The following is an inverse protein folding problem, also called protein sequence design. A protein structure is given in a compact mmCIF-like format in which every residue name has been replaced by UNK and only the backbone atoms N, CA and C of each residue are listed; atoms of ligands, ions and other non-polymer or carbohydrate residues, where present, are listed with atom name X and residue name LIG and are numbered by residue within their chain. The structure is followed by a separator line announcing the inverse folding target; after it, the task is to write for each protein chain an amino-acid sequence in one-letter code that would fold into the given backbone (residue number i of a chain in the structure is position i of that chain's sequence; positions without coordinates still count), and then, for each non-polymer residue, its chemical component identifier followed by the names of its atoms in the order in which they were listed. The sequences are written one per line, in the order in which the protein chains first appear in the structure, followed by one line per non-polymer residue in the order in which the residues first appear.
data_IF_566612986010
#
_entry.id   IF_566612986010
#
_cell.length_a   1.000
_cell.length_b   1.000
_cell.length_c   1.000
_cell.angle_alpha   90.00
_cell.angle_beta   90.00
_cell.angle_gamma   90.00
#
_symmetry.space_group_name_H-M   'P 1'
#
loop_
_entity.id
_entity.type
_entity.pdbx_description
1 polymer ?
#
# COMPACT_ATOMS: atom_id res chain seq x y z
N UNK A 1 -1.21 4.61 -4.95
CA UNK A 1 0.42 4.42 -5.35
C UNK A 1 0.78 3.16 -6.31
N UNK A 2 0.08 1.79 -5.58
CA UNK A 2 0.19 0.54 -6.94
C UNK A 2 0.02 1.12 -8.19
N UNK A 3 -1.27 1.59 -8.49
CA UNK A 3 -1.50 2.00 -10.17
C UNK A 3 -0.70 3.15 -10.70
N UNK A 4 -0.72 4.24 -9.99
CA UNK A 4 0.42 5.63 -10.38
C UNK A 4 1.67 5.18 -10.45
N UNK A 5 2.49 4.76 -9.09
CA UNK A 5 3.53 4.21 -9.34
C UNK A 5 3.91 3.24 -10.44
N UNK A 6 3.61 2.27 -10.44
CA UNK A 6 3.05 1.11 -12.06
C UNK A 6 3.07 1.66 -13.30
N UNK A 7 2.01 2.93 -13.20
CA UNK A 7 1.84 3.44 -14.74
C UNK A 7 3.19 4.13 -15.32
N UNK A 8 4.07 4.83 -14.16
CA UNK A 8 4.81 6.03 -14.04
C UNK A 8 6.15 5.22 -14.36
N UNK A 9 6.59 3.86 -13.46
CA UNK A 9 7.52 2.91 -14.00
C UNK A 9 7.44 2.68 -15.58
N UNK A 10 6.10 1.89 -15.81
CA UNK A 10 6.07 1.37 -17.34
C UNK A 10 6.26 2.70 -18.22
N UNK A 11 5.56 3.49 -17.98
CA UNK A 11 5.60 4.98 -19.25
C UNK A 11 7.55 5.35 -19.54
N UNK A 12 8.62 4.81 -18.45
CA UNK A 12 9.55 5.93 -18.34
C UNK A 12 10.56 4.97 -18.35
N UNK A 13 10.44 3.37 -17.48
CA UNK A 13 12.12 2.96 -17.65
C UNK A 13 11.64 1.38 -18.35
N UNK A 14 12.57 1.21 -19.28
CA UNK A 14 12.39 0.24 -20.56
C UNK A 14 12.34 -0.97 -20.08
N UNK A 15 11.56 -1.42 -20.56
CA UNK A 15 11.44 -3.62 -20.33
C UNK A 15 12.90 -3.87 -21.21
N UNK A 16 14.08 -3.58 -20.55
CA UNK A 16 14.90 -4.18 -21.13
C UNK A 16 15.85 -4.42 -20.33
N UNK A 17 16.80 -5.48 -20.65
CA UNK A 17 17.48 -6.28 -19.79
C UNK A 17 18.96 -5.03 -19.05
N UNK A 18 19.22 -4.48 -19.59
CA UNK A 18 19.88 -3.58 -19.13
C UNK A 18 19.47 -2.25 -18.00
N UNK A 19 18.31 -2.46 -18.25
CA UNK A 19 17.60 -1.40 -17.35
C UNK A 19 17.11 -2.59 -15.52
N UNK A 20 17.44 -3.41 -15.74
CA UNK A 20 17.27 -4.59 -14.81
C UNK A 20 17.59 -4.25 -13.36
N UNK A 21 18.81 -3.37 -13.21
CA UNK A 21 18.79 -2.49 -11.70
C UNK A 21 18.31 -1.63 -11.77
N UNK A 22 17.19 -0.63 -12.12
CA UNK A 22 16.75 0.18 -12.10
C UNK A 22 15.32 -0.21 -11.79
N UNK A 23 14.78 -1.21 -12.15
CA UNK A 23 12.88 -1.84 -12.17
C UNK A 23 13.66 -2.70 -10.47
N UNK A 24 14.72 -3.26 -10.19
CA UNK A 24 14.87 -3.41 -9.09
C UNK A 24 14.85 -2.45 -7.57
N UNK A 25 15.69 -1.38 -8.03
CA UNK A 25 15.31 0.04 -7.60
C UNK A 25 14.12 0.01 -6.90
N UNK A 26 13.31 0.21 -8.23
CA UNK A 26 11.98 0.75 -8.29
C UNK A 26 11.14 0.14 -7.37
N UNK A 27 11.11 -1.44 -7.14
CA UNK A 27 10.81 -2.51 -7.06
C UNK A 27 10.60 -2.34 -5.04
N UNK A 28 12.25 -1.97 -4.87
CA UNK A 28 12.32 -1.66 -3.37
C UNK A 28 11.80 -0.83 -2.96
N UNK A 29 11.52 0.57 -3.67
CA UNK A 29 11.19 1.41 -2.49
C UNK A 29 9.97 1.79 -2.70
N UNK A 30 9.36 1.19 -4.14
CA UNK A 30 7.61 1.59 -4.32
C UNK A 30 7.36 0.01 -3.49
N UNK A 31 7.99 -1.06 -3.52
CA UNK A 31 7.68 -2.28 -2.50
C UNK A 31 7.79 -1.52 -0.71
N UNK A 32 8.52 -0.93 -0.26
CA UNK A 32 9.04 -0.55 1.05
C UNK A 32 8.20 0.65 1.12
N UNK A 33 7.83 1.62 0.66
CA UNK A 33 6.36 2.40 0.67
C UNK A 33 5.25 2.11 0.76
N UNK A 34 4.84 0.67 -0.49
CA UNK A 34 3.41 -0.07 -0.21
C UNK A 34 3.79 -0.70 1.47
N UNK A 35 4.41 -1.42 1.73
CA UNK A 35 4.60 -1.99 3.15
C UNK A 35 3.90 -1.02 4.30
N UNK A 36 4.53 0.25 3.92
CA UNK A 36 4.38 0.65 4.66
C UNK A 36 3.12 1.68 4.98
N UNK A 37 2.46 1.74 3.94
CA UNK A 37 1.19 1.92 4.37
C UNK A 37 -0.17 1.41 4.48
N UNK A 38 0.04 -0.44 4.39
CA UNK A 38 -0.10 -1.55 4.51
C UNK A 38 -0.12 -1.66 6.02
N UNK A 39 1.10 -1.48 7.00
CA UNK A 39 0.80 -1.69 7.98
C UNK A 39 0.23 -0.99 9.02
N UNK A 40 0.05 0.65 8.69
CA UNK A 40 -0.36 1.44 9.32
C UNK A 40 -1.81 1.69 9.20
N UNK A 41 -2.87 1.19 7.49
CA UNK A 41 -3.84 0.52 7.32
C UNK A 41 -4.20 -0.87 8.42
N UNK A 42 -3.38 -1.83 8.74
CA UNK A 42 -3.46 -2.56 9.52
C UNK A 42 -3.62 -2.75 10.77
N UNK A 43 -2.92 -1.75 11.20
CA UNK A 43 -2.99 -1.49 12.66
C UNK A 43 -4.32 -0.44 12.90
N UNK A 44 -5.19 0.04 11.60
CA UNK A 44 -5.93 0.75 12.06
C UNK A 44 -7.25 -0.06 11.57
N UNK A 45 -6.96 -1.05 11.24
CA UNK A 45 -7.89 -2.28 11.17
C UNK A 45 -7.78 -3.10 12.58
N UNK A 46 -7.02 -3.29 13.38
CA UNK A 46 -6.93 -3.45 14.55
C UNK A 46 -7.77 -3.03 15.87
N UNK A 47 -7.77 -1.43 15.37
CA UNK A 47 -7.84 -0.23 16.16
C UNK A 47 -6.86 -0.15 17.09
N UNK A 48 -5.70 -0.33 16.79
CA UNK A 48 -4.68 0.16 17.31
C UNK A 48 -3.52 1.41 17.33
N UNK A 49 -4.06 1.89 16.43
CA UNK A 49 -3.54 2.97 16.05
C UNK A 49 -3.79 4.64 16.45
N UNK A 50 -4.97 4.75 16.91
CA UNK A 50 -5.72 6.54 17.72
C UNK A 50 -6.58 5.69 18.25
N UNK A 51 -6.77 6.42 19.19
CA UNK A 51 -7.95 6.43 20.05
C UNK A 51 -9.30 6.98 19.81
N UNK A 52 -9.64 7.14 18.32
CA UNK A 52 -10.27 7.45 17.61
C UNK A 52 -11.00 6.47 16.65
N UNK A 53 -12.16 5.66 16.72
CA UNK A 53 -12.43 4.66 15.87
C UNK A 53 -13.02 5.52 14.51
N UNK A 54 -13.24 6.32 14.22
CA UNK A 54 -13.90 7.24 13.23
C UNK A 54 -12.48 7.13 12.24
N UNK A 55 -10.99 8.01 13.04
CA UNK A 55 -10.06 7.99 11.98
C UNK A 55 -9.66 7.37 11.96
N UNK A 56 -9.83 6.33 12.62
CA UNK A 56 -8.65 4.78 12.22
C UNK A 56 -9.77 4.00 11.02
N UNK A 57 -10.89 4.36 11.06
CA UNK A 57 -11.59 3.35 9.69
C UNK A 57 -11.66 4.68 8.18
N UNK A 58 -11.42 5.92 9.11
CA UNK A 58 -10.48 6.38 7.64
C UNK A 58 -9.46 6.64 6.84
N UNK A 59 -8.41 6.45 7.70
CA UNK A 59 -7.10 6.14 7.68
C UNK A 59 -6.87 5.02 6.75
N UNK A 60 -7.61 3.58 7.78
CA UNK A 60 -7.47 2.34 7.13
C UNK A 60 -8.04 2.15 5.61
N UNK A 61 -9.33 3.07 5.42
CA UNK A 61 -10.30 2.32 4.41
C UNK A 61 -9.39 3.15 3.24
N UNK A 62 -8.71 4.47 3.20
CA UNK A 62 -8.17 5.40 2.26
C UNK A 62 -6.56 4.70 2.16
N UNK A 63 -5.83 4.16 2.79
CA UNK A 63 -4.36 3.56 2.53
C UNK A 63 -4.97 2.00 2.18
N UNK A 64 -5.91 1.45 2.37
CA UNK A 64 -5.97 0.11 1.63
C UNK A 64 -6.62 0.66 0.83
N UNK A 65 -7.23 1.37 0.36
CA UNK A 65 -7.81 1.38 -1.20
C UNK A 65 -6.92 1.87 -2.17
N UNK A 66 -6.32 2.66 -1.56
CA UNK A 66 -4.86 2.96 -2.14
C UNK A 66 -4.14 1.57 -3.01
N UNK A 67 -3.97 0.58 -2.15
CA UNK A 67 -3.16 -0.57 -2.29
C UNK A 67 -4.35 -1.79 -2.63
N UNK A 68 -5.54 -1.23 -3.12
CA UNK A 68 -6.59 -2.29 -3.58
C UNK A 68 -6.93 -3.61 -2.69
N UNK A 69 -7.10 -3.34 -1.16
CA UNK A 69 -7.18 -3.96 -0.61
C UNK A 69 -8.56 -3.24 0.27
N UNK A 70 -9.59 -4.41 0.42
CA UNK A 70 -11.44 -4.15 0.76
C UNK A 70 -11.21 -4.05 2.57
N UNK A 71 -10.50 -2.64 2.51
CA UNK A 71 -10.64 -2.55 4.26
C UNK A 71 -11.84 -3.11 5.59
N UNK A 72 -13.01 -2.77 4.88
CA UNK A 72 -13.52 -3.36 6.18
C UNK A 72 -14.00 -4.79 5.82
N UNK A 73 -13.87 -5.36 5.06
CA UNK A 73 -14.21 -7.01 4.50
C UNK A 73 -12.77 -7.61 4.69
N UNK A 74 -11.52 -7.18 5.05
CA UNK A 74 -10.08 -7.56 5.06
C UNK A 74 -10.41 -7.52 6.86
N UNK A 75 -10.85 -5.76 7.12
CA UNK A 75 -10.93 -5.88 9.09
C UNK A 75 -11.83 -6.63 9.49
N UNK A 76 -12.64 -7.10 9.09
CA UNK A 76 -13.86 -8.31 9.25
C UNK A 76 -13.10 -9.43 9.22
N UNK A 77 -12.76 -10.42 8.06
CA UNK A 77 -11.71 -11.48 8.42
C UNK A 77 -10.49 -11.30 8.93
N UNK A 78 -10.10 -10.38 9.69
CA UNK A 78 -8.60 -10.58 10.12
C UNK A 78 -8.82 -9.64 11.47
N UNK A 79 -9.79 -9.89 12.10
CA UNK A 79 -10.17 -9.59 13.70
C UNK A 79 -9.41 -10.89 14.20
N UNK A 80 -8.46 -10.57 14.94
CA UNK A 80 -7.43 -11.23 15.77
C UNK A 80 -8.13 -10.94 17.33
#
# INVERSE_FOLDING_TARGET
MTIGSGVLAYLFIPLTWSWLPVWIGYAIVAGTAGTGCWVVAHECGHRAFTKHNWLQDMIGYCLHSILLVPYFSWQRSHSV
#
